data_IF_295875044005
#
_entry.id   IF_295875044005
#
_cell.length_a   1.000
_cell.length_b   1.000
_cell.length_c   1.000
_cell.angle_alpha   90.00
_cell.angle_beta   90.00
_cell.angle_gamma   90.00
#
_symmetry.space_group_name_H-M   'P 1'
#
loop_
_entity.id
_entity.type
_entity.pdbx_description
1 polymer ?
#
# COMPACT_ATOMS: atom_id res chain seq x y z
N UNK A 1 -6.82 -13.28 -37.04
CA UNK A 1 -6.69 -12.53 -35.06
C UNK A 1 -5.73 -13.46 -34.57
N UNK A 2 -4.42 -13.10 -34.48
CA UNK A 2 -3.84 -14.36 -33.70
C UNK A 2 -3.67 -14.58 -31.88
N UNK A 3 -3.92 -15.80 -31.37
CA UNK A 3 -3.75 -16.11 -30.14
C UNK A 3 -2.90 -15.17 -29.46
N UNK A 4 -1.83 -15.06 -29.66
CA UNK A 4 -0.38 -14.22 -29.57
C UNK A 4 -1.07 -12.75 -29.33
N UNK A 5 -1.85 -11.96 -30.20
CA UNK A 5 -2.73 -10.75 -30.06
C UNK A 5 -3.59 -10.29 -29.10
N UNK A 6 -4.51 -11.85 -28.71
CA UNK A 6 -5.17 -11.31 -27.93
C UNK A 6 -4.76 -11.87 -26.93
N UNK A 7 -3.78 -12.33 -26.39
CA UNK A 7 -3.07 -12.90 -24.52
C UNK A 7 -2.29 -11.34 -24.84
N UNK A 8 -1.52 -11.09 -25.73
CA UNK A 8 -0.96 -9.52 -25.89
C UNK A 8 -1.95 -8.03 -25.37
N UNK A 9 -3.15 -8.26 -25.99
CA UNK A 9 -4.16 -7.30 -26.02
C UNK A 9 -5.03 -7.04 -24.73
N UNK A 10 -5.23 -8.47 -23.94
CA UNK A 10 -5.53 -9.07 -22.56
C UNK A 10 -4.60 -8.76 -21.55
N UNK A 11 -3.56 -8.83 -21.60
CA UNK A 11 -2.65 -8.32 -20.88
C UNK A 11 -2.61 -6.81 -20.44
N UNK A 12 -2.17 -6.14 -22.10
CA UNK A 12 -2.09 -4.57 -21.57
C UNK A 12 -3.40 -3.90 -21.14
N UNK A 13 -5.08 -4.57 -21.43
CA UNK A 13 -5.95 -4.79 -21.17
C UNK A 13 -5.73 -4.38 -19.32
N UNK A 14 -5.22 -6.03 -18.84
CA UNK A 14 -5.90 -5.86 -17.47
C UNK A 14 -4.50 -4.86 -17.10
N UNK A 15 -3.11 -4.39 -17.40
CA UNK A 15 -2.25 -3.86 -17.25
C UNK A 15 -2.53 -2.26 -17.23
N UNK A 16 -3.78 -1.78 -18.07
CA UNK A 16 -4.19 -0.53 -18.04
C UNK A 16 -5.57 -0.53 -16.64
N UNK A 17 -5.84 -1.92 -16.73
CA UNK A 17 -6.99 -1.56 -15.45
C UNK A 17 -6.22 -2.19 -14.16
N UNK A 18 -4.90 -2.50 -13.62
CA UNK A 18 -4.19 -2.36 -12.49
C UNK A 18 -3.42 -0.88 -12.44
N UNK A 19 -3.62 0.13 -13.47
CA UNK A 19 -3.11 1.40 -13.19
C UNK A 19 -3.47 2.28 -13.11
N UNK A 20 -4.39 2.10 -11.85
CA UNK A 20 -5.62 3.42 -11.86
C UNK A 20 -4.06 4.29 -11.32
N UNK A 21 -3.35 5.38 -12.72
CA UNK A 21 -1.83 6.01 -12.40
C UNK A 21 -2.33 7.49 -11.55
N UNK A 22 -3.58 7.47 -10.89
CA UNK A 22 -3.87 8.75 -9.82
C UNK A 22 -3.53 8.31 -8.68
N UNK A 23 -2.94 6.87 -8.69
CA UNK A 23 -2.43 6.87 -7.24
C UNK A 23 -1.46 7.12 -6.10
N UNK A 24 -1.32 7.72 -4.89
CA UNK A 24 -0.58 8.84 -4.02
C UNK A 24 0.00 8.11 -3.33
N UNK A 25 1.03 7.56 -3.25
CA UNK A 25 1.98 7.02 -2.43
C UNK A 25 2.57 8.17 -1.08
N UNK A 26 2.22 7.38 0.18
CA UNK A 26 3.15 8.98 1.30
C UNK A 26 4.39 7.55 1.18
N UNK A 27 5.70 8.27 1.49
CA UNK A 27 6.83 7.79 1.91
C UNK A 27 7.59 8.53 3.07
N UNK A 28 7.39 7.61 4.11
CA UNK A 28 7.63 7.33 5.13
C UNK A 28 9.21 7.08 5.36
N UNK A 29 10.50 8.68 5.35
CA UNK A 29 12.08 7.92 5.55
C UNK A 29 12.67 9.23 6.07
N UNK A 30 13.59 8.78 6.99
CA UNK A 30 13.86 9.78 8.18
C UNK A 30 15.10 10.70 6.90
N UNK A 31 16.05 9.67 6.41
CA UNK A 31 16.79 9.65 5.67
C UNK A 31 16.94 10.57 4.19
N UNK A 32 17.24 11.78 3.81
CA UNK A 32 16.76 12.61 2.72
C UNK A 32 17.33 12.30 1.79
N UNK A 33 18.21 11.28 1.81
CA UNK A 33 19.10 11.17 0.00
C UNK A 33 18.01 9.86 -0.50
N UNK A 34 17.80 9.06 0.97
CA UNK A 34 16.76 7.22 0.30
C UNK A 34 15.56 7.99 -0.08
N UNK A 35 14.55 9.04 1.04
CA UNK A 35 13.75 9.89 0.38
C UNK A 35 13.82 9.97 -0.83
N UNK A 36 14.73 11.08 -1.60
CA UNK A 36 14.53 11.41 -3.05
C UNK A 36 14.77 10.76 -3.80
N UNK A 37 15.58 9.30 -3.38
CA UNK A 37 16.09 8.42 -4.63
C UNK A 37 14.80 7.38 -4.98
N UNK A 38 14.14 7.02 -3.83
CA UNK A 38 12.92 6.15 -3.87
C UNK A 38 11.87 7.18 -4.06
N UNK A 39 11.82 8.35 -3.95
CA UNK A 39 10.40 9.31 -4.48
C UNK A 39 10.83 9.63 -5.94
N UNK A 40 11.58 9.67 -6.36
CA UNK A 40 11.95 9.78 -7.87
C UNK A 40 11.83 8.23 -8.53
N UNK A 41 12.09 7.31 -7.96
CA UNK A 41 11.64 5.63 -8.50
C UNK A 41 10.48 5.90 -8.71
N UNK A 42 9.94 6.25 -7.90
CA UNK A 42 7.92 5.92 -7.36
C UNK A 42 7.38 6.96 -8.16
N UNK A 43 7.70 7.82 -8.67
CA UNK A 43 7.35 8.78 -9.79
C UNK A 43 7.58 8.48 -11.07
N UNK A 44 8.65 8.08 -11.62
CA UNK A 44 9.39 7.38 -12.60
C UNK A 44 8.16 6.37 -12.88
N UNK A 45 7.63 5.38 -11.94
CA UNK A 45 6.50 4.31 -12.02
C UNK A 45 5.29 4.57 -12.70
N UNK A 46 4.95 6.34 -11.89
CA UNK A 46 3.42 6.78 -12.96
C UNK A 46 2.44 7.13 -11.45
N UNK A 47 2.97 6.91 -10.30
CA UNK A 47 2.25 7.54 -8.79
C UNK A 47 2.86 9.08 -8.45
N UNK A 48 1.96 9.48 -8.11
CA UNK A 48 2.45 11.20 -7.10
C UNK A 48 3.19 10.46 -5.75
N UNK A 49 3.69 11.17 -5.07
CA UNK A 49 4.89 10.90 -4.31
C UNK A 49 4.19 11.95 -2.97
N UNK A 50 4.13 11.22 -1.99
CA UNK A 50 4.03 12.41 -0.44
C UNK A 50 5.36 12.11 0.19
N UNK A 51 6.14 12.77 0.82
CA UNK A 51 7.36 12.47 1.52
C UNK A 51 7.24 12.84 2.94
N UNK A 52 7.51 12.02 4.18
CA UNK A 52 7.53 12.47 5.27
C UNK A 52 8.35 12.05 6.03
N UNK A 53 9.44 12.55 7.21
CA UNK A 53 10.21 12.22 7.53
C UNK A 53 10.30 11.74 8.97
N UNK A 54 9.15 11.08 9.58
CA UNK A 54 8.89 10.79 10.72
C UNK A 54 7.50 9.89 11.07
N UNK A 55 7.44 9.53 11.98
CA UNK A 55 5.89 8.46 12.08
C UNK A 55 4.57 9.41 12.52
N UNK A 56 5.07 10.27 12.94
CA UNK A 56 3.54 11.00 13.75
C UNK A 56 3.52 12.19 12.37
N UNK A 57 4.37 12.69 11.84
CA UNK A 57 4.05 13.11 10.51
C UNK A 57 3.22 12.13 9.22
N UNK A 58 3.56 11.22 9.73
CA UNK A 58 2.61 10.24 8.77
C UNK A 58 1.73 9.64 9.66
N UNK A 59 1.41 9.49 10.46
CA UNK A 59 0.17 9.29 10.87
C UNK A 59 -0.89 10.66 11.04
N UNK A 60 -0.43 11.88 11.05
CA UNK A 60 -1.09 13.36 10.62
C UNK A 60 -1.46 13.64 9.57
N UNK A 61 -0.57 13.08 8.25
CA UNK A 61 -0.96 13.40 6.82
C UNK A 61 -1.92 12.06 6.36
N UNK A 62 -2.04 10.74 6.89
CA UNK A 62 -2.70 9.92 6.97
C UNK A 62 -4.56 10.59 7.13
N UNK A 63 -4.25 10.70 8.28
CA UNK A 63 -5.98 11.50 9.00
C UNK A 63 -6.24 12.51 8.58
N UNK A 64 -5.30 13.64 7.67
CA UNK A 64 -5.76 14.80 7.41
C UNK A 64 -5.74 14.88 5.65
N UNK A 65 -5.70 13.75 5.06
CA UNK A 65 -5.76 13.48 3.58
C UNK A 65 -6.29 12.04 3.39
N UNK A 66 -7.36 12.00 2.48
CA UNK A 66 -8.05 11.30 1.56
C UNK A 66 -7.57 10.68 0.41
N UNK A 67 -6.39 11.13 0.25
CA UNK A 67 -5.84 11.65 -1.35
C UNK A 67 -5.05 10.24 -1.32
N UNK A 68 -4.29 10.12 -0.01
CA UNK A 68 -2.81 8.65 0.08
C UNK A 68 -3.89 7.98 0.42
N UNK A 69 -3.60 6.90 -0.49
CA UNK A 69 -4.08 5.53 -0.81
C UNK A 69 -2.85 4.54 -0.82
N UNK A 70 -1.44 4.77 -0.01
CA UNK A 70 -0.68 3.66 -0.27
C UNK A 70 0.48 4.19 0.91
N UNK A 71 0.82 3.37 1.98
CA UNK A 71 1.78 3.85 2.61
C UNK A 71 3.01 3.20 2.54
N UNK A 72 4.09 3.40 2.04
CA UNK A 72 5.79 2.80 1.90
C UNK A 72 6.47 3.01 3.51
N UNK A 73 6.55 2.48 4.15
CA UNK A 73 7.19 3.18 5.78
C UNK A 73 8.43 2.18 5.80
N UNK A 74 9.18 3.16 6.46
CA UNK A 74 10.77 2.96 6.46
C UNK A 74 10.69 2.19 8.19
N UNK A 75 11.35 1.34 8.39
CA UNK A 75 11.19 0.16 10.49
C UNK A 75 11.71 1.53 10.99
N UNK A 76 12.98 2.01 10.80
CA UNK A 76 13.52 2.69 11.00
C UNK A 76 13.45 4.32 11.16
N UNK A 77 12.99 4.77 11.83
CA UNK A 77 13.09 6.10 11.83
C UNK A 77 13.52 7.24 12.86
N UNK A 78 14.27 6.72 12.61
CA UNK A 78 15.41 7.30 13.89
C UNK A 78 14.86 7.42 15.22
N UNK A 79 15.04 8.61 15.72
CA UNK A 79 14.47 9.02 16.84
C UNK A 79 13.01 9.70 17.15
N UNK A 80 12.36 9.04 17.80
CA UNK A 80 10.53 9.14 18.04
C UNK A 80 9.92 8.05 17.50
N UNK A 81 8.69 8.18 17.10
CA UNK A 81 7.85 7.34 16.93
C UNK A 81 8.50 6.54 15.36
N UNK A 82 8.29 5.10 15.99
CA UNK A 82 9.17 4.15 14.70
C UNK A 82 7.94 3.57 14.07
N UNK A 83 8.73 2.90 12.44
CA UNK A 83 7.65 2.88 11.59
C UNK A 83 6.44 1.84 11.76
N UNK A 84 6.74 1.12 12.82
CA UNK A 84 5.67 -0.21 12.80
C UNK A 84 4.27 0.34 13.77
N UNK A 85 5.00 1.42 14.72
CA UNK A 85 4.01 1.92 15.36
C UNK A 85 3.13 2.72 14.53
N UNK A 86 3.46 3.73 13.79
CA UNK A 86 2.96 4.58 13.07
C UNK A 86 2.00 4.12 12.12
N UNK A 87 2.48 2.67 11.96
CA UNK A 87 1.61 1.47 10.75
C UNK A 87 0.24 1.43 11.75
N UNK A 88 0.44 0.54 12.52
CA UNK A 88 -0.42 0.59 13.59
C UNK A 88 -1.43 1.92 14.07
N UNK A 89 -0.68 3.06 14.42
CA UNK A 89 -1.51 3.98 14.47
C UNK A 89 -2.44 4.68 12.97
N UNK A 90 -1.87 4.11 11.94
CA UNK A 90 -2.44 5.09 10.70
C UNK A 90 -3.68 3.77 10.56
N UNK A 91 -3.56 2.36 10.60
CA UNK A 91 -4.86 1.39 10.43
C UNK A 91 -5.90 1.60 11.19
N UNK A 92 -5.94 2.20 12.69
CA UNK A 92 -6.72 2.31 13.07
C UNK A 92 -7.87 3.43 12.59
N UNK A 93 -7.41 4.35 11.56
CA UNK A 93 -8.21 5.34 11.34
C UNK A 93 -8.27 5.19 9.70
N UNK A 94 -7.48 4.72 8.91
CA UNK A 94 -7.61 4.48 7.51
C UNK A 94 -7.32 2.67 7.11
N UNK A 95 -8.44 2.62 5.81
CA UNK A 95 -7.98 0.78 5.45
C UNK A 95 -7.39 1.56 4.51
N UNK A 96 -6.34 1.61 4.20
CA UNK A 96 -4.84 1.34 3.19
C UNK A 96 -4.36 0.16 3.07
N UNK A 97 -3.33 0.06 2.15
CA UNK A 97 -2.10 -0.88 2.04
C UNK A 97 -1.10 -0.32 2.87
N UNK A 98 -0.08 -0.87 4.01
CA UNK A 98 1.22 -0.67 4.02
C UNK A 98 1.83 -1.22 3.66
N UNK A 99 3.10 -1.46 3.33
CA UNK A 99 4.11 -1.78 2.83
C UNK A 99 5.80 -1.42 3.59
N UNK A 100 6.70 -2.32 4.01
CA UNK A 100 7.56 -1.55 4.59
C UNK A 100 8.86 -1.93 4.42
N UNK A 101 9.82 -0.80 4.24
CA UNK A 101 11.02 -0.72 3.77
C UNK A 101 11.90 -1.06 4.88
N UNK A 102 13.05 -1.71 4.72
CA UNK A 102 14.15 -2.14 5.51
C UNK A 102 15.34 -2.27 5.13
N UNK A 103 16.65 -1.80 5.54
CA UNK A 103 17.88 -1.72 5.29
C UNK A 103 18.54 -3.21 5.47
N UNK A 104 17.82 -3.98 6.58
CA UNK A 104 18.44 -4.83 7.04
C UNK A 104 17.57 -6.39 6.95
N UNK A 105 18.25 -7.71 6.66
CA UNK A 105 17.96 -8.78 6.26
C UNK A 105 17.42 -9.55 7.58
N UNK A 106 17.79 -8.38 8.96
CA UNK A 106 17.71 -8.98 10.01
C UNK A 106 16.51 -9.25 10.88
N UNK A 107 16.22 -10.74 11.13
CA UNK A 107 15.02 -11.25 11.46
C UNK A 107 14.36 -10.46 12.51
N UNK A 108 15.08 -9.97 13.27
CA UNK A 108 14.61 -9.59 13.95
C UNK A 108 13.52 -8.22 13.94
N UNK A 109 14.06 -7.23 12.96
CA UNK A 109 12.79 -5.85 12.01
C UNK A 109 11.51 -6.97 11.51
N UNK A 110 11.74 -8.17 10.91
CA UNK A 110 10.51 -8.64 10.17
C UNK A 110 9.81 -9.26 11.74
N UNK A 111 10.24 -9.73 12.41
CA UNK A 111 9.11 -10.19 13.87
C UNK A 111 8.60 -8.50 13.96
N UNK A 112 8.81 -7.82 14.31
CA UNK A 112 8.59 -6.53 14.80
C UNK A 112 6.77 -6.13 14.15
N UNK A 113 6.98 -6.54 12.64
CA UNK A 113 5.57 -6.18 11.71
C UNK A 113 5.16 -7.52 11.78
N UNK A 114 5.09 -8.61 11.96
CA UNK A 114 4.41 -9.84 11.98
C UNK A 114 2.95 -9.49 12.46
N UNK A 115 2.72 -8.93 13.61
CA UNK A 115 1.76 -8.80 13.99
C UNK A 115 0.80 -7.57 13.36
N UNK A 116 1.25 -6.73 12.71
CA UNK A 116 0.45 -5.62 12.14
C UNK A 116 0.28 -6.27 10.76
N UNK A 117 -1.59 -5.58 10.08
CA UNK A 117 -1.68 -6.16 8.95
C UNK A 117 -0.85 -5.19 7.97
N UNK A 118 -0.28 -6.10 6.93
CA UNK A 118 0.52 -5.45 6.02
C UNK A 118 0.45 -5.93 4.46
N UNK A 119 1.13 -5.43 3.69
CA UNK A 119 0.90 -6.46 2.39
C UNK A 119 2.51 -6.98 1.68
N UNK A 120 3.13 -6.38 2.89
CA UNK A 120 4.39 -6.79 2.02
C UNK A 120 5.72 -6.13 2.97
N UNK A 121 7.17 -6.51 2.70
CA UNK A 121 7.87 -5.29 2.69
C UNK A 121 9.00 -5.74 1.42
N UNK A 122 10.00 -4.66 1.62
CA UNK A 122 11.13 -4.30 0.07
C UNK A 122 12.25 -3.92 1.19
N UNK A 123 12.93 -4.78 0.63
CA UNK A 123 14.61 -3.72 0.93
C UNK A 123 14.82 -2.43 0.19
N UNK A 124 15.46 -1.77 0.77
CA UNK A 124 15.78 -0.70 0.22
C UNK A 124 17.04 -0.67 -0.72
N UNK A 125 17.88 -1.93 -0.66
CA UNK A 125 18.67 -1.95 -2.21
C UNK A 125 18.09 -3.01 -3.00
N UNK A 126 17.29 -3.52 -2.88
CA UNK A 126 16.35 -4.21 -3.78
C UNK A 126 16.40 -3.76 -5.59
N UNK A 127 16.57 -2.46 -5.45
CA UNK A 127 16.67 -1.77 -6.68
C UNK A 127 15.34 -1.24 -7.43
N UNK A 128 14.58 -0.59 -8.25
CA UNK A 128 13.33 -0.35 -9.01
C UNK A 128 12.35 -1.16 -9.38
N UNK A 129 12.84 -2.81 -9.89
CA UNK A 129 11.75 -3.28 -10.29
C UNK A 129 10.99 -3.47 -9.21
N UNK A 130 11.65 -4.50 -8.11
CA UNK A 130 11.32 -5.16 -7.22
C UNK A 130 10.12 -4.18 -6.25
N UNK A 131 11.13 -3.07 -5.82
CA UNK A 131 10.39 -1.89 -5.42
C UNK A 131 8.74 -1.70 -6.07
N UNK A 132 9.02 -1.07 -7.05
CA UNK A 132 7.78 -0.92 -8.33
C UNK A 132 6.88 -2.69 -8.21
N UNK A 133 6.90 -3.71 -8.37
CA UNK A 133 6.48 -5.16 -8.61
C UNK A 133 5.64 -5.05 -6.96
N UNK A 134 6.73 -5.13 -6.27
CA UNK A 134 6.07 -4.89 -4.40
C UNK A 134 4.66 -3.76 -4.25
N UNK A 135 5.07 -2.83 -4.92
CA UNK A 135 3.75 -1.33 -4.96
C UNK A 135 2.94 -1.85 -5.81
N UNK A 136 2.88 -2.55 -7.07
CA UNK A 136 1.67 -3.18 -7.72
C UNK A 136 1.09 -4.74 -7.15
N UNK A 137 1.80 -5.37 -6.79
CA UNK A 137 1.30 -6.47 -5.89
C UNK A 137 0.14 -6.11 -4.71
N UNK A 138 0.91 -4.95 -3.71
CA UNK A 138 0.40 -4.70 -2.96
C UNK A 138 -1.15 -3.92 -2.88
N UNK A 139 -0.87 -3.30 -4.03
CA UNK A 139 -2.63 -2.32 -4.35
C UNK A 139 -3.63 -3.78 -5.08
N UNK A 140 -2.92 -4.38 -6.10
CA UNK A 140 -3.82 -5.80 -6.48
C UNK A 140 -4.80 -6.39 -5.73
N UNK A 141 -3.84 -6.38 -4.32
CA UNK A 141 -3.94 -7.34 -3.42
C UNK A 141 -5.30 -6.38 -2.53
N UNK A 142 -4.55 -5.45 -2.12
CA UNK A 142 -5.85 -4.33 -1.48
C UNK A 142 -7.39 -4.47 -2.57
N UNK A 143 -6.84 -3.88 -3.68
CA UNK A 143 -8.33 -4.08 -3.96
C UNK A 143 -9.17 -5.31 -4.12
N UNK A 144 -8.59 -6.25 -4.80
CA UNK A 144 -9.34 -8.12 -4.24
C UNK A 144 -10.33 -7.65 -2.73
N UNK A 145 -9.09 -7.45 -1.82
CA UNK A 145 -9.80 -7.28 -0.64
C UNK A 145 -10.87 -6.46 -0.43
N UNK A 146 -11.28 -5.22 -1.07
CA UNK A 146 -12.02 -4.76 -1.05
C UNK A 146 -13.42 -5.13 -1.74
N UNK A 147 -12.83 -5.24 -2.95
CA UNK A 147 -13.82 -6.16 -4.15
C UNK A 147 -14.61 -7.13 -3.22
N UNK A 148 -13.92 -8.08 -2.43
CA UNK A 148 -14.50 -8.91 -1.59
C UNK A 148 -15.45 -8.68 -0.23
N UNK A 149 -14.40 -7.95 0.46
CA UNK A 149 -15.39 -7.23 1.45
C UNK A 149 -16.97 -6.26 0.99
N UNK A 150 -16.75 -5.49 -0.13
CA UNK A 150 -18.05 -4.75 -0.89
C UNK A 150 -19.35 -5.72 -1.56
N UNK A 151 -18.62 -7.05 -1.54
CA UNK A 151 -19.84 -8.05 -2.11
C UNK A 151 -20.67 -8.76 -0.64
N UNK A 152 -19.53 -8.89 0.06
CA UNK A 152 -20.04 -9.51 1.31
C UNK A 152 -21.13 -8.93 1.92
N UNK A 153 -20.13 -7.36 2.26
CA UNK A 153 -21.49 -6.65 2.76
C UNK A 153 -22.67 -6.73 1.94
N UNK A 154 -22.70 -6.08 0.44
CA UNK A 154 -23.69 -6.57 -0.17
C UNK A 154 -24.92 -7.39 -0.18
N UNK A 155 -24.31 -8.75 0.55
CA UNK A 155 -25.14 -9.69 0.80
C UNK A 155 -25.75 -10.11 1.87
N UNK A 156 -24.91 -9.48 2.73
CA UNK A 156 -25.57 -9.21 3.85
C UNK A 156 -26.85 -8.26 3.87
N UNK A 157 -26.58 -7.34 3.45
CA UNK A 157 -27.55 -6.47 3.47
C UNK A 157 -28.75 -6.86 2.57
N UNK A 158 -28.72 -7.77 1.82
CA UNK A 158 -30.13 -8.13 1.21
C UNK A 158 -30.68 -9.64 2.18
N UNK A 159 -29.89 -10.15 2.94
CA UNK A 159 -30.26 -11.16 4.18
C UNK A 159 -31.07 -10.52 5.18
N UNK A 160 -30.48 -9.40 5.34
CA UNK A 160 -31.36 -8.28 6.55
C UNK A 160 -32.65 -7.86 6.25
N UNK A 161 -32.56 -7.82 4.92
CA UNK A 161 -34.01 -6.93 4.08
C UNK A 161 -35.19 -8.44 4.39
N UNK A 162 -34.97 -9.10 3.99
CA UNK A 162 -35.69 -10.54 4.00
C UNK A 162 -35.97 -11.32 5.12
N UNK A 163 -35.40 -11.04 6.30
CA UNK A 163 -35.82 -11.04 7.77
C UNK A 163 -37.10 -10.40 8.51
N UNK A 164 -37.19 -9.10 7.81
CA UNK A 164 -37.90 -7.61 8.27
C UNK A 164 -39.77 -8.42 7.79
N UNK A 165 -39.98 -9.03 6.44
CA UNK A 165 -41.06 -8.96 5.89
C UNK A 165 -41.41 -10.66 6.37
N UNK A 166 -41.21 -11.18 7.46
CA UNK A 166 -41.98 -12.23 8.51
C UNK A 166 -42.12 -12.20 9.84
N UNK A 167 -43.35 -10.50 9.96
CA UNK A 167 -43.92 -10.61 11.06
C UNK A 167 -45.89 -10.55 10.63
#
# INVERSE_FOLDING_TARGET
MSIKAAVYRFQSFNLEMILDKNRTILLVEDEAVISLTLSHSIRNFGYEVITVNNGERAVKACAESNEINFVLMDLDLGAGMQGPEAAVEILKCRDIPVVFLTSHSGQQMVESVLGIPHYGYVMKSSGDFLLKSSIEMAFQLFDAHEKVRSSEAKFKSIIDRDNIRCE
#
